data_IF_554573165836
#
_entry.id   IF_554573165836
#
_cell.length_a   1.000
_cell.length_b   1.000
_cell.length_c   1.000
_cell.angle_alpha   90.00
_cell.angle_beta   90.00
_cell.angle_gamma   90.00
#
_symmetry.space_group_name_H-M   'P 1'
#
loop_
_entity.id
_entity.type
_entity.pdbx_description
1 polymer ?
2 non-polymer ?
3 water ?
#
# COMPACT_ATOMS: atom_id res chain seq x y z
N UNK A 8 -8.27 -11.53 -23.04
CA UNK A 8 -8.17 -11.15 -24.49
C UNK A 8 -7.42 -9.82 -24.65
N UNK A 9 -6.21 -9.88 -25.19
CA UNK A 9 -5.29 -8.72 -25.12
C UNK A 9 -4.87 -8.10 -26.46
N UNK A 10 -4.27 -6.91 -26.40
CA UNK A 10 -3.78 -6.22 -27.60
C UNK A 10 -2.47 -6.84 -28.08
N UNK A 11 -2.22 -6.75 -29.39
CA UNK A 11 -0.92 -7.18 -29.91
C UNK A 11 0.13 -6.38 -29.16
N UNK A 12 1.23 -7.05 -28.81
CA UNK A 12 2.27 -6.43 -28.04
C UNK A 12 2.17 -6.62 -26.53
N UNK A 13 1.03 -7.10 -26.03
CA UNK A 13 0.88 -7.33 -24.58
C UNK A 13 1.19 -8.78 -24.25
N UNK A 14 1.40 -9.04 -22.96
CA UNK A 14 1.72 -10.40 -22.48
C UNK A 14 0.97 -10.66 -21.19
N UNK A 15 0.29 -11.80 -21.13
CA UNK A 15 -0.43 -12.17 -19.92
C UNK A 15 0.20 -13.42 -19.32
N UNK A 16 0.12 -13.53 -18.02
CA UNK A 16 0.50 -14.76 -17.33
C UNK A 16 -0.65 -15.74 -17.39
N UNK A 17 -0.33 -17.02 -17.51
CA UNK A 17 -1.34 -18.08 -17.43
C UNK A 17 -1.20 -18.74 -16.07
N UNK A 18 -1.09 -17.91 -15.04
CA UNK A 18 -0.97 -18.36 -13.66
C UNK A 18 -2.34 -18.45 -13.01
N UNK A 19 -2.56 -19.52 -12.27
CA UNK A 19 -3.81 -19.76 -11.59
C UNK A 19 -3.53 -20.46 -10.26
N UNK A 20 -3.41 -19.67 -9.20
CA UNK A 20 -3.17 -20.21 -7.88
C UNK A 20 -4.04 -19.47 -6.89
N UNK A 21 -4.13 -20.00 -5.69
CA UNK A 21 -4.92 -19.37 -4.65
C UNK A 21 -4.21 -18.17 -4.03
N UNK A 22 -4.98 -17.25 -3.43
CA UNK A 22 -4.35 -16.14 -2.73
C UNK A 22 -3.63 -16.61 -1.45
N UNK A 23 -2.67 -15.80 -1.01
CA UNK A 23 -1.87 -16.13 0.16
C UNK A 23 -2.41 -15.45 1.41
N UNK A 24 -3.10 -14.33 1.21
CA UNK A 24 -3.71 -13.61 2.32
C UNK A 24 -5.02 -12.96 1.89
N UNK A 25 -5.78 -12.49 2.86
CA UNK A 25 -7.11 -11.93 2.60
C UNK A 25 -7.12 -10.44 2.90
N UNK A 26 -7.82 -9.71 2.06
CA UNK A 26 -8.05 -8.27 2.19
C UNK A 26 -9.51 -8.02 2.61
N UNK A 27 -9.72 -7.15 3.60
CA UNK A 27 -11.05 -6.80 4.08
C UNK A 27 -11.42 -5.44 3.52
N UNK A 28 -12.61 -5.29 2.93
CA UNK A 28 -13.03 -3.98 2.48
C UNK A 28 -13.49 -3.19 3.70
N UNK A 29 -12.77 -2.12 4.02
CA UNK A 29 -13.11 -1.29 5.19
C UNK A 29 -14.01 -0.12 4.89
N UNK A 30 -14.36 0.03 3.61
CA UNK A 30 -15.25 1.14 3.24
C UNK A 30 -15.48 1.12 1.75
N UNK A 31 -16.08 2.19 1.26
CA UNK A 31 -16.48 2.29 -0.13
C UNK A 31 -16.26 3.74 -0.55
N UNK A 32 -15.78 3.92 -1.77
CA UNK A 32 -15.49 5.27 -2.24
C UNK A 32 -16.53 5.67 -3.29
N UNK A 33 -17.17 6.82 -3.06
CA UNK A 33 -18.27 7.32 -3.91
C UNK A 33 -17.72 8.47 -4.76
N UNK A 34 -17.84 8.36 -6.08
CA UNK A 34 -17.20 9.33 -6.99
C UNK A 34 -18.16 9.66 -8.13
N UNK A 35 -17.80 10.68 -8.95
CA UNK A 35 -18.64 11.03 -10.10
C UNK A 35 -18.60 10.06 -11.27
N UNK A 36 -17.68 9.10 -11.24
CA UNK A 36 -17.35 8.32 -12.43
C UNK A 36 -17.94 6.92 -12.41
N UNK A 37 -18.91 6.68 -13.31
CA UNK A 37 -19.63 5.41 -13.33
C UNK A 37 -19.09 4.48 -14.37
N UNK A 38 -18.24 5.01 -15.24
CA UNK A 38 -17.58 4.22 -16.27
C UNK A 38 -16.08 4.44 -16.16
N UNK A 39 -15.32 3.39 -16.48
CA UNK A 39 -13.85 3.47 -16.41
C UNK A 39 -13.26 4.59 -17.26
N UNK A 40 -13.81 4.82 -18.46
CA UNK A 40 -13.24 5.87 -19.32
C UNK A 40 -13.52 7.30 -18.82
N UNK A 41 -14.47 7.47 -17.90
CA UNK A 41 -14.76 8.76 -17.29
C UNK A 41 -13.72 9.13 -16.24
N UNK A 42 -13.07 8.12 -15.64
CA UNK A 42 -12.12 8.37 -14.56
C UNK A 42 -10.88 9.11 -15.07
N UNK A 43 -10.37 10.10 -14.31
CA UNK A 43 -9.06 10.66 -14.65
C UNK A 43 -7.98 9.61 -14.50
N UNK A 44 -6.88 9.77 -15.24
CA UNK A 44 -5.76 8.83 -15.13
C UNK A 44 -5.18 8.86 -13.69
N UNK A 45 -5.11 10.05 -13.12
CA UNK A 45 -4.68 10.23 -11.74
C UNK A 45 -5.52 11.35 -11.15
N UNK A 46 -5.67 11.33 -9.84
CA UNK A 46 -6.49 12.34 -9.16
C UNK A 46 -5.82 13.70 -9.23
N UNK A 47 -6.64 14.75 -9.09
CA UNK A 47 -6.15 16.12 -8.97
C UNK A 47 -6.79 16.82 -7.79
N UNK A 48 -5.98 17.64 -7.10
CA UNK A 48 -6.41 18.37 -5.90
C UNK A 48 -7.62 19.29 -6.13
N UNK A 49 -7.81 19.71 -7.38
CA UNK A 49 -8.93 20.60 -7.74
C UNK A 49 -10.06 19.86 -8.50
N UNK A 50 -10.01 18.53 -8.47
CA UNK A 50 -11.02 17.69 -9.09
C UNK A 50 -12.33 17.68 -8.30
N UNK A 51 -13.34 16.94 -8.80
CA UNK A 51 -14.64 16.88 -8.11
C UNK A 51 -14.55 16.25 -6.72
N UNK A 52 -15.40 16.70 -5.81
CA UNK A 52 -15.42 16.14 -4.45
C UNK A 52 -16.01 14.72 -4.50
N UNK A 53 -15.35 13.81 -3.80
CA UNK A 53 -15.73 12.42 -3.62
C UNK A 53 -16.03 12.17 -2.15
N UNK A 54 -16.69 11.05 -1.87
CA UNK A 54 -16.98 10.67 -0.48
C UNK A 54 -16.35 9.31 -0.17
N UNK A 55 -15.42 9.29 0.79
CA UNK A 55 -14.96 8.01 1.35
C UNK A 55 -15.86 7.65 2.53
N UNK A 56 -16.59 6.55 2.40
CA UNK A 56 -17.44 6.00 3.46
C UNK A 56 -16.66 4.92 4.17
N UNK A 57 -16.33 5.14 5.43
CA UNK A 57 -15.68 4.10 6.24
C UNK A 57 -16.78 3.30 6.94
N UNK A 58 -16.68 1.98 6.88
CA UNK A 58 -17.76 1.16 7.46
C UNK A 58 -17.69 1.21 8.99
N UNK A 59 -18.85 0.97 9.62
CA UNK A 59 -19.06 1.18 11.06
C UNK A 59 -17.95 0.60 11.93
N UNK A 60 -17.57 -0.64 11.63
CA UNK A 60 -16.55 -1.37 12.40
C UNK A 60 -15.27 -0.53 12.63
N UNK A 61 -14.89 0.22 11.60
CA UNK A 61 -13.62 0.94 11.64
C UNK A 61 -13.74 2.43 11.91
N UNK A 62 -14.95 2.90 12.19
CA UNK A 62 -15.16 4.31 12.54
C UNK A 62 -14.21 4.77 13.68
N UNK A 63 -14.04 3.95 14.75
CA UNK A 63 -13.16 4.47 15.82
C UNK A 63 -11.71 4.70 15.41
N UNK A 64 -11.28 3.99 14.36
CA UNK A 64 -9.93 4.16 13.83
C UNK A 64 -9.68 5.47 13.07
N UNK A 65 -10.74 6.24 12.83
CA UNK A 65 -10.59 7.55 12.18
C UNK A 65 -10.14 8.62 13.18
N UNK A 66 -10.04 8.27 14.46
CA UNK A 66 -9.68 9.26 15.48
C UNK A 66 -8.38 9.96 15.11
N UNK A 67 -8.44 11.29 15.06
CA UNK A 67 -7.31 12.10 14.66
C UNK A 67 -7.39 12.64 13.24
N UNK A 68 -8.25 12.06 12.42
CA UNK A 68 -8.43 12.54 11.05
C UNK A 68 -9.57 13.57 11.09
N UNK A 69 -9.36 14.73 10.47
CA UNK A 69 -10.37 15.80 10.46
C UNK A 69 -10.22 16.62 9.21
N UNK A 70 -11.04 17.67 9.08
CA UNK A 70 -10.88 18.60 7.97
C UNK A 70 -9.40 18.97 7.89
N UNK A 71 -8.84 18.96 6.68
CA UNK A 71 -7.48 19.41 6.46
C UNK A 71 -6.37 18.35 6.57
N UNK A 72 -6.72 17.15 7.03
CA UNK A 72 -5.70 16.08 7.14
C UNK A 72 -5.32 15.59 5.74
N UNK A 73 -4.02 15.51 5.48
CA UNK A 73 -3.52 14.97 4.21
C UNK A 73 -3.36 13.46 4.31
N UNK A 74 -4.11 12.74 3.48
CA UNK A 74 -4.18 11.28 3.54
C UNK A 74 -3.55 10.59 2.35
N UNK A 75 -3.05 9.38 2.57
CA UNK A 75 -2.74 8.44 1.50
C UNK A 75 -3.85 7.41 1.55
N UNK A 76 -4.61 7.32 0.47
CA UNK A 76 -5.82 6.50 0.42
C UNK A 76 -5.53 5.28 -0.44
N UNK A 77 -5.80 4.08 0.09
CA UNK A 77 -5.51 2.82 -0.59
C UNK A 77 -6.82 2.16 -0.94
N UNK A 78 -6.99 1.80 -2.21
CA UNK A 78 -8.23 1.18 -2.64
C UNK A 78 -7.97 -0.06 -3.47
N UNK A 79 -9.00 -0.90 -3.59
CA UNK A 79 -8.86 -2.15 -4.35
C UNK A 79 -9.56 -1.97 -5.69
N UNK A 80 -8.79 -2.05 -6.78
CA UNK A 80 -9.34 -1.79 -8.12
C UNK A 80 -10.08 -3.07 -8.55
N UNK A 81 -11.33 -3.16 -8.10
CA UNK A 81 -12.11 -4.38 -8.13
C UNK A 81 -12.57 -4.82 -9.53
N UNK A 82 -12.37 -3.97 -10.53
CA UNK A 82 -12.76 -4.31 -11.92
C UNK A 82 -11.58 -4.75 -12.78
N UNK A 83 -10.38 -4.74 -12.19
CA UNK A 83 -9.14 -5.01 -12.93
C UNK A 83 -8.84 -6.48 -13.12
N UNK A 84 -8.46 -6.85 -14.34
CA UNK A 84 -7.86 -8.16 -14.56
C UNK A 84 -6.47 -8.10 -13.92
N UNK A 85 -5.98 -9.26 -13.46
CA UNK A 85 -4.78 -9.32 -12.65
C UNK A 85 -3.58 -10.04 -13.31
N UNK A 86 -3.75 -10.39 -14.58
CA UNK A 86 -2.82 -11.27 -15.26
C UNK A 86 -1.82 -10.59 -16.21
N UNK A 87 -1.94 -9.28 -16.44
CA UNK A 87 -1.05 -8.64 -17.43
C UNK A 87 0.38 -8.44 -16.92
N UNK A 88 1.36 -8.79 -17.75
CA UNK A 88 2.77 -8.58 -17.43
C UNK A 88 3.38 -7.46 -18.25
N UNK A 89 3.06 -7.42 -19.55
CA UNK A 89 3.38 -6.29 -20.42
C UNK A 89 2.08 -5.65 -20.89
N UNK A 90 1.99 -4.32 -20.78
CA UNK A 90 0.77 -3.58 -21.10
C UNK A 90 1.06 -2.43 -22.03
N UNK A 91 0.13 -2.13 -22.92
CA UNK A 91 0.22 -0.94 -23.76
C UNK A 91 -0.78 0.12 -23.27
N UNK A 92 -0.38 0.91 -22.25
CA UNK A 92 -1.29 1.80 -21.50
C UNK A 92 -2.07 2.79 -22.38
N UNK A 96 2.61 3.24 -29.15
CA UNK A 96 3.36 3.21 -27.89
C UNK A 96 3.77 1.81 -27.43
N UNK A 97 5.04 1.64 -27.07
CA UNK A 97 5.59 0.33 -26.74
C UNK A 97 5.03 -0.20 -25.43
N UNK A 98 4.74 -1.51 -25.39
CA UNK A 98 4.28 -2.15 -24.15
C UNK A 98 5.33 -1.99 -23.07
N UNK A 99 4.84 -1.90 -21.82
CA UNK A 99 5.72 -1.72 -20.67
C UNK A 99 5.43 -2.78 -19.61
N UNK A 100 6.45 -3.12 -18.81
CA UNK A 100 6.24 -4.02 -17.68
C UNK A 100 5.25 -3.42 -16.69
N UNK A 101 4.34 -4.25 -16.18
CA UNK A 101 3.32 -3.77 -15.22
C UNK A 101 3.93 -3.07 -14.01
N UNK A 102 5.04 -3.58 -13.48
CA UNK A 102 5.65 -2.96 -12.31
C UNK A 102 6.32 -1.59 -12.59
N UNK A 103 6.52 -1.26 -13.86
CA UNK A 103 7.18 -0.01 -14.27
C UNK A 103 6.18 1.14 -14.53
N UNK A 104 4.89 0.84 -14.41
CA UNK A 104 3.84 1.84 -14.65
C UNK A 104 2.83 1.81 -13.50
N UNK A 105 1.96 2.82 -13.44
CA UNK A 105 0.94 2.86 -12.37
C UNK A 105 -0.46 2.40 -12.82
N UNK A 106 -0.49 1.52 -13.81
CA UNK A 106 -1.71 0.89 -14.30
C UNK A 106 -2.59 0.28 -13.19
N UNK A 107 -3.92 0.34 -13.37
CA UNK A 107 -4.80 -0.32 -12.42
C UNK A 107 -4.84 -1.84 -12.62
N UNK A 108 -4.26 -2.31 -13.70
CA UNK A 108 -4.20 -3.76 -13.96
C UNK A 108 -2.87 -4.30 -13.42
N UNK A 109 -2.95 -5.06 -12.32
CA UNK A 109 -1.78 -5.50 -11.56
C UNK A 109 -2.07 -6.84 -10.89
N UNK A 110 -1.03 -7.59 -10.50
CA UNK A 110 -1.28 -8.83 -9.80
C UNK A 110 -2.09 -8.64 -8.50
N UNK A 111 -1.80 -7.56 -7.77
CA UNK A 111 -2.63 -7.12 -6.66
C UNK A 111 -3.04 -5.70 -6.95
N UNK A 112 -4.29 -5.50 -7.36
CA UNK A 112 -4.73 -4.22 -7.93
C UNK A 112 -4.99 -3.16 -6.84
N UNK A 113 -3.93 -2.75 -6.14
CA UNK A 113 -4.00 -1.74 -5.10
C UNK A 113 -3.72 -0.40 -5.76
N UNK A 114 -4.65 0.55 -5.63
CA UNK A 114 -4.42 1.92 -6.12
C UNK A 114 -4.20 2.83 -4.94
N UNK A 115 -3.44 3.91 -5.13
CA UNK A 115 -3.38 4.95 -4.08
C UNK A 115 -3.62 6.32 -4.65
N UNK A 116 -4.14 7.21 -3.80
CA UNK A 116 -4.20 8.62 -4.12
C UNK A 116 -3.76 9.38 -2.88
N UNK A 117 -3.03 10.47 -3.08
CA UNK A 117 -2.70 11.37 -1.98
C UNK A 117 -3.68 12.53 -2.04
N UNK A 118 -4.46 12.74 -0.99
CA UNK A 118 -5.52 13.75 -1.05
C UNK A 118 -5.85 14.28 0.32
N UNK A 119 -6.20 15.57 0.37
CA UNK A 119 -6.50 16.24 1.62
C UNK A 119 -7.99 16.19 1.93
N UNK A 120 -8.33 15.85 3.16
CA UNK A 120 -9.75 15.88 3.57
C UNK A 120 -10.30 17.30 3.54
N UNK A 121 -11.34 17.53 2.73
CA UNK A 121 -12.05 18.81 2.77
C UNK A 121 -12.92 18.89 4.01
N UNK A 122 -13.64 17.81 4.31
CA UNK A 122 -14.57 17.82 5.42
C UNK A 122 -14.78 16.41 5.94
N UNK A 123 -14.69 16.28 7.25
CA UNK A 123 -15.03 15.05 7.91
C UNK A 123 -16.45 15.15 8.51
N UNK A 124 -17.26 14.13 8.29
CA UNK A 124 -18.60 14.04 8.92
C UNK A 124 -18.86 12.61 9.35
N UNK A 125 -18.57 12.31 10.63
CA UNK A 125 -18.76 10.96 11.18
C UNK A 125 -17.85 9.96 10.50
N UNK A 126 -18.44 8.96 9.83
CA UNK A 126 -17.63 7.95 9.11
C UNK A 126 -17.33 8.37 7.68
N UNK A 127 -17.72 9.59 7.31
CA UNK A 127 -17.56 10.04 5.91
C UNK A 127 -16.43 11.06 5.81
N UNK A 128 -15.61 10.91 4.78
CA UNK A 128 -14.60 11.88 4.45
C UNK A 128 -14.90 12.44 3.06
N UNK A 129 -15.08 13.75 2.98
CA UNK A 129 -15.30 14.41 1.70
C UNK A 129 -13.97 14.97 1.22
N UNK A 130 -13.58 14.60 0.01
CA UNK A 130 -12.18 14.72 -0.40
C UNK A 130 -12.09 14.84 -1.92
N UNK A 131 -11.14 15.65 -2.40
CA UNK A 131 -10.86 15.75 -3.83
C UNK A 131 -9.52 15.11 -4.09
N UNK A 132 -9.32 14.61 -5.30
CA UNK A 132 -8.03 14.09 -5.71
C UNK A 132 -8.04 12.59 -5.88
N UNK A 133 -9.24 12.03 -6.07
CA UNK A 133 -9.34 10.58 -6.31
C UNK A 133 -9.53 10.32 -7.80
N UNK A 134 -9.44 9.05 -8.18
CA UNK A 134 -9.53 8.70 -9.59
C UNK A 134 -10.26 7.38 -9.78
N UNK A 135 -11.00 6.93 -8.78
CA UNK A 135 -11.56 5.59 -8.89
C UNK A 135 -13.05 5.58 -9.27
N UNK A 136 -13.46 4.44 -9.80
CA UNK A 136 -14.83 4.20 -10.16
C UNK A 136 -15.73 4.37 -8.93
N UNK A 137 -16.92 4.93 -9.16
CA UNK A 137 -17.89 4.99 -8.11
C UNK A 137 -18.14 3.60 -7.56
N UNK A 138 -18.04 3.46 -6.24
CA UNK A 138 -18.27 2.17 -5.57
C UNK A 138 -17.00 1.35 -5.34
N UNK A 139 -15.84 1.91 -5.68
CA UNK A 139 -14.55 1.22 -5.41
C UNK A 139 -14.34 0.92 -3.92
N UNK A 140 -13.96 -0.32 -3.57
CA UNK A 140 -13.68 -0.67 -2.17
C UNK A 140 -12.43 0.07 -1.60
N UNK A 141 -12.56 0.57 -0.36
CA UNK A 141 -11.44 1.12 0.40
C UNK A 141 -10.70 0.00 1.12
N UNK A 142 -9.37 0.04 1.14
CA UNK A 142 -8.62 -0.98 1.93
C UNK A 142 -7.71 -0.43 3.03
N UNK A 143 -7.29 0.83 2.92
CA UNK A 143 -6.50 1.43 4.02
C UNK A 143 -6.53 2.94 3.89
N UNK A 144 -6.29 3.60 5.02
CA UNK A 144 -6.06 5.03 5.09
C UNK A 144 -4.84 5.23 5.97
N UNK A 145 -3.93 6.11 5.52
CA UNK A 145 -2.70 6.48 6.26
C UNK A 145 -2.54 7.98 6.15
N UNK A 146 -1.93 8.61 7.17
CA UNK A 146 -1.53 10.00 6.96
C UNK A 146 -0.38 10.03 5.93
N UNK A 147 -0.45 10.94 4.97
CA UNK A 147 0.60 11.01 3.98
C UNK A 147 1.94 11.42 4.60
N UNK A 148 3.01 10.85 4.09
CA UNK A 148 4.38 11.17 4.55
C UNK A 148 4.75 12.63 4.60
N UNK A 149 4.29 13.42 3.63
CA UNK A 149 4.69 14.82 3.57
C UNK A 149 4.31 15.61 4.82
N UNK A 150 3.30 15.12 5.56
CA UNK A 150 2.80 15.86 6.71
C UNK A 150 2.70 15.02 7.99
N UNK A 151 3.39 13.88 8.01
CA UNK A 151 3.31 12.99 9.14
C UNK A 151 4.68 12.78 9.71
N UNK A 152 4.75 12.85 11.03
CA UNK A 152 5.97 12.49 11.73
C UNK A 152 5.70 11.26 12.61
N UNK A 153 6.52 10.21 12.42
CA UNK A 153 6.35 8.98 13.19
C UNK A 153 6.36 9.28 14.68
N UNK A 154 5.46 8.62 15.39
CA UNK A 154 5.32 8.82 16.83
C UNK A 154 6.20 7.87 17.62
N UNK A 155 6.34 6.63 17.14
CA UNK A 155 7.05 5.61 17.91
C UNK A 155 8.53 5.99 18.11
N UNK A 156 9.17 5.57 19.22
CA UNK A 156 10.57 5.98 19.41
C UNK A 156 11.52 5.31 18.42
N UNK A 157 12.67 5.95 18.14
CA UNK A 157 13.67 5.38 17.24
C UNK A 157 14.11 3.97 17.67
N UNK A 158 14.45 3.16 16.68
CA UNK A 158 14.96 1.79 16.89
C UNK A 158 16.33 1.66 16.22
N UNK A 159 17.08 0.57 16.51
CA UNK A 159 18.42 0.55 15.93
C UNK A 159 18.43 0.69 14.41
N UNK A 160 17.43 0.14 13.71
CA UNK A 160 17.43 0.18 12.25
C UNK A 160 17.39 1.61 11.71
N UNK A 161 16.88 2.55 12.52
CA UNK A 161 16.78 3.92 12.09
C UNK A 161 18.13 4.56 11.94
N UNK A 162 19.16 3.95 12.55
CA UNK A 162 20.50 4.51 12.56
C UNK A 162 21.46 3.74 11.67
N UNK A 163 20.95 2.75 10.97
CA UNK A 163 21.78 1.83 10.20
C UNK A 163 21.96 2.38 8.79
N UNK A 164 23.20 2.77 8.47
CA UNK A 164 23.54 3.27 7.12
C UNK A 164 24.24 2.12 6.38
N UNK A 165 24.05 2.02 5.07
CA UNK A 165 24.66 0.91 4.34
C UNK A 165 26.12 1.17 4.09
N UNK A 166 26.90 0.11 3.88
CA UNK A 166 28.20 0.26 3.18
C UNK A 166 27.96 0.23 1.67
N UNK B 5 -0.35 -14.49 25.45
CA UNK B 5 -1.20 -13.77 24.47
C UNK B 5 -0.60 -12.42 24.03
N UNK B 6 -0.09 -12.41 22.81
CA UNK B 6 0.22 -11.16 22.12
C UNK B 6 -1.07 -10.33 22.00
N UNK B 7 -2.15 -10.86 22.59
CA UNK B 7 -3.51 -10.32 22.49
C UNK B 7 -3.75 -9.09 23.38
N UNK B 8 -3.05 -9.03 24.51
CA UNK B 8 -3.10 -7.88 25.41
C UNK B 8 -2.80 -6.56 24.67
N UNK B 9 -3.45 -5.49 25.10
CA UNK B 9 -3.23 -4.20 24.47
C UNK B 9 -2.70 -3.23 25.51
N UNK B 10 -2.14 -2.11 25.04
CA UNK B 10 -1.63 -1.10 25.95
C UNK B 10 -2.81 -0.28 26.51
N UNK B 11 -2.57 0.36 27.66
CA UNK B 11 -3.53 1.32 28.23
C UNK B 11 -3.93 2.38 27.18
N UNK B 12 -5.24 2.62 27.03
CA UNK B 12 -5.71 3.62 26.05
C UNK B 12 -6.03 3.04 24.67
N UNK B 13 -5.55 1.83 24.41
CA UNK B 13 -5.77 1.22 23.10
C UNK B 13 -7.13 0.57 23.02
N UNK B 14 -7.55 0.23 21.80
CA UNK B 14 -8.87 -0.36 21.60
C UNK B 14 -8.80 -1.36 20.45
N UNK B 15 -9.31 -2.57 20.69
CA UNK B 15 -9.36 -3.61 19.68
C UNK B 15 -10.80 -3.87 19.27
N UNK B 16 -10.98 -4.17 17.99
CA UNK B 16 -12.28 -4.54 17.45
C UNK B 16 -12.56 -6.03 17.68
N UNK B 17 -13.83 -6.34 17.93
CA UNK B 17 -14.26 -7.74 18.08
C UNK B 17 -14.76 -8.30 16.76
N UNK B 18 -14.52 -7.57 15.67
CA UNK B 18 -15.00 -7.94 14.33
C UNK B 18 -14.33 -9.23 13.88
N UNK B 19 -15.11 -10.11 13.27
CA UNK B 19 -14.64 -11.44 12.88
C UNK B 19 -15.31 -11.91 11.60
N UNK B 20 -15.21 -11.10 10.55
CA UNK B 20 -15.76 -11.45 9.26
C UNK B 20 -14.70 -12.11 8.39
N UNK B 21 -15.10 -12.51 7.18
CA UNK B 21 -14.17 -13.14 6.25
C UNK B 21 -13.65 -12.09 5.23
N UNK B 22 -12.58 -12.44 4.48
CA UNK B 22 -12.02 -11.46 3.54
C UNK B 22 -12.87 -11.28 2.30
N UNK B 23 -12.76 -10.10 1.70
CA UNK B 23 -13.52 -9.74 0.52
C UNK B 23 -12.72 -10.00 -0.76
N UNK B 24 -11.40 -9.99 -0.65
CA UNK B 24 -10.55 -10.24 -1.83
C UNK B 24 -9.30 -10.95 -1.39
N UNK B 25 -8.53 -11.47 -2.35
CA UNK B 25 -7.35 -12.24 -2.02
C UNK B 25 -6.10 -11.55 -2.52
N UNK B 26 -5.03 -11.63 -1.74
CA UNK B 26 -3.77 -11.04 -2.12
C UNK B 26 -2.82 -12.19 -2.48
N UNK B 27 -2.11 -12.04 -3.59
CA UNK B 27 -1.07 -13.00 -3.99
C UNK B 27 0.32 -12.47 -3.65
N UNK B 28 1.14 -13.28 -2.98
CA UNK B 28 2.49 -12.83 -2.69
C UNK B 28 3.30 -13.01 -3.97
N UNK B 29 3.84 -11.91 -4.51
CA UNK B 29 4.53 -11.92 -5.80
C UNK B 29 6.07 -11.99 -5.64
N UNK B 30 6.52 -12.00 -4.41
CA UNK B 30 7.94 -12.16 -4.11
C UNK B 30 8.19 -12.14 -2.63
N UNK B 31 9.48 -12.07 -2.26
CA UNK B 31 9.91 -12.13 -0.88
C UNK B 31 10.99 -11.08 -0.69
N UNK B 32 10.97 -10.36 0.43
CA UNK B 32 11.93 -9.29 0.67
C UNK B 32 12.94 -9.75 1.71
N UNK B 33 14.22 -9.70 1.35
CA UNK B 33 15.31 -10.17 2.18
C UNK B 33 16.00 -8.95 2.78
N UNK B 34 16.19 -8.94 4.09
CA UNK B 34 16.72 -7.74 4.77
C UNK B 34 17.66 -8.15 5.89
N UNK B 35 18.38 -7.18 6.50
CA UNK B 35 19.28 -7.50 7.63
C UNK B 35 18.56 -7.79 8.95
N UNK B 36 17.24 -7.64 8.98
CA UNK B 36 16.50 -7.61 10.25
C UNK B 36 15.65 -8.87 10.51
N UNK B 37 16.00 -9.60 11.56
CA UNK B 37 15.29 -10.83 11.92
C UNK B 37 14.28 -10.66 13.05
N UNK B 38 14.35 -9.53 13.74
CA UNK B 38 13.47 -9.27 14.88
C UNK B 38 12.81 -7.92 14.66
N UNK B 39 11.55 -7.77 15.07
CA UNK B 39 10.80 -6.54 14.84
C UNK B 39 11.49 -5.37 15.53
N UNK B 40 11.98 -5.61 16.75
CA UNK B 40 12.66 -4.56 17.50
C UNK B 40 13.96 -4.07 16.86
N UNK B 41 14.52 -4.80 15.90
CA UNK B 41 15.72 -4.35 15.16
C UNK B 41 15.40 -3.52 13.92
N UNK B 42 14.18 -3.63 13.41
CA UNK B 42 13.80 -2.95 12.17
C UNK B 42 13.80 -1.42 12.32
N UNK B 43 14.08 -0.69 11.23
CA UNK B 43 13.85 0.75 11.27
C UNK B 43 12.36 0.99 11.43
N UNK B 44 11.98 2.11 12.04
CA UNK B 44 10.58 2.56 12.00
C UNK B 44 10.14 2.85 10.57
N UNK B 45 11.02 3.49 9.81
CA UNK B 45 10.79 3.72 8.39
C UNK B 45 12.13 3.65 7.73
N UNK B 46 12.15 3.25 6.47
CA UNK B 46 13.40 3.09 5.75
C UNK B 46 14.13 4.39 5.52
N UNK B 47 15.44 4.28 5.32
CA UNK B 47 16.19 5.44 4.92
C UNK B 47 16.95 5.17 3.62
N UNK B 48 17.04 6.20 2.79
CA UNK B 48 17.56 6.03 1.42
C UNK B 48 19.04 5.71 1.38
N UNK B 49 19.75 6.03 2.45
CA UNK B 49 21.14 5.65 2.58
C UNK B 49 21.31 4.37 3.42
N UNK B 50 20.21 3.63 3.61
CA UNK B 50 20.23 2.44 4.46
C UNK B 50 20.89 1.24 3.80
N UNK B 51 20.92 0.10 4.51
CA UNK B 51 21.58 -1.12 3.95
C UNK B 51 20.85 -1.67 2.73
N UNK B 52 21.61 -2.32 1.85
CA UNK B 52 21.03 -2.94 0.67
C UNK B 52 20.21 -4.17 1.09
N UNK B 53 18.95 -4.19 0.68
CA UNK B 53 18.04 -5.32 0.83
C UNK B 53 17.86 -5.95 -0.53
N UNK B 54 17.28 -7.14 -0.56
CA UNK B 54 17.09 -7.85 -1.83
C UNK B 54 15.64 -8.26 -1.95
N UNK B 55 14.96 -7.69 -2.95
CA UNK B 55 13.59 -8.09 -3.29
C UNK B 55 13.68 -9.16 -4.35
N UNK B 56 13.25 -10.37 -4.01
CA UNK B 56 13.23 -11.49 -4.93
C UNK B 56 11.82 -11.58 -5.50
N UNK B 57 11.67 -11.30 -6.79
CA UNK B 57 10.36 -11.40 -7.46
C UNK B 57 10.21 -12.83 -7.98
N UNK B 58 9.05 -13.44 -7.74
CA UNK B 58 8.82 -14.82 -8.14
C UNK B 58 8.72 -14.93 -9.66
N UNK B 59 9.09 -16.11 -10.16
CA UNK B 59 9.29 -16.35 -11.60
C UNK B 59 8.07 -15.96 -12.47
N UNK B 60 6.85 -16.22 -12.00
CA UNK B 60 5.64 -15.89 -12.77
C UNK B 60 5.60 -14.42 -13.22
N UNK B 61 6.09 -13.53 -12.36
CA UNK B 61 5.96 -12.10 -12.61
C UNK B 61 7.23 -11.42 -13.16
N UNK B 62 8.24 -12.21 -13.50
CA UNK B 62 9.51 -11.64 -14.00
C UNK B 62 9.33 -10.66 -15.18
N UNK B 63 8.50 -11.01 -16.19
CA UNK B 63 8.35 -10.08 -17.31
C UNK B 63 7.75 -8.73 -16.92
N UNK B 64 6.96 -8.70 -15.84
CA UNK B 64 6.40 -7.43 -15.35
C UNK B 64 7.45 -6.48 -14.79
N UNK B 65 8.69 -6.96 -14.58
CA UNK B 65 9.79 -6.06 -14.22
C UNK B 65 10.36 -5.24 -15.39
N UNK B 66 9.89 -5.51 -16.61
CA UNK B 66 10.41 -4.82 -17.79
C UNK B 66 10.27 -3.32 -17.60
N UNK B 67 11.38 -2.57 -17.73
CA UNK B 67 11.35 -1.13 -17.46
C UNK B 67 11.90 -0.73 -16.10
N UNK B 68 12.14 -1.71 -15.23
CA UNK B 68 12.80 -1.46 -13.95
C UNK B 68 14.24 -1.92 -14.09
N UNK B 69 15.19 -1.08 -13.69
CA UNK B 69 16.61 -1.44 -13.81
C UNK B 69 17.42 -0.63 -12.81
N UNK B 70 18.75 -0.68 -12.89
CA UNK B 70 19.57 0.01 -11.91
C UNK B 70 19.12 1.49 -11.78
N UNK B 71 18.90 1.93 -10.56
CA UNK B 71 18.53 3.33 -10.29
C UNK B 71 17.04 3.66 -10.23
N UNK B 72 16.17 2.77 -10.68
CA UNK B 72 14.72 3.10 -10.72
C UNK B 72 14.22 3.34 -9.29
N UNK B 73 13.55 4.45 -9.06
CA UNK B 73 12.93 4.72 -7.77
C UNK B 73 11.55 4.07 -7.69
N UNK B 74 11.37 3.15 -6.74
CA UNK B 74 10.12 2.39 -6.64
C UNK B 74 9.32 2.71 -5.39
N UNK B 75 8.00 2.53 -5.49
CA UNK B 75 7.12 2.47 -4.34
C UNK B 75 6.89 0.95 -4.15
N UNK B 76 7.40 0.41 -3.05
CA UNK B 76 7.38 -1.02 -2.78
C UNK B 76 6.26 -1.29 -1.78
N UNK B 77 5.36 -2.22 -2.12
CA UNK B 77 4.21 -2.55 -1.25
C UNK B 77 4.43 -3.95 -0.70
N UNK B 78 4.33 -4.10 0.62
CA UNK B 78 4.57 -5.42 1.22
C UNK B 78 3.51 -5.74 2.26
N UNK B 79 3.34 -7.02 2.57
CA UNK B 79 2.32 -7.49 3.50
C UNK B 79 2.98 -7.70 4.83
N UNK B 80 2.52 -6.97 5.84
CA UNK B 80 3.17 -7.03 7.15
C UNK B 80 2.61 -8.27 7.89
N UNK B 81 3.17 -9.42 7.55
CA UNK B 81 2.56 -10.72 7.85
C UNK B 81 2.54 -11.10 9.33
N UNK B 82 3.29 -10.36 10.15
CA UNK B 82 3.31 -10.62 11.58
C UNK B 82 2.29 -9.80 12.39
N UNK B 83 1.63 -8.83 11.74
CA UNK B 83 0.78 -7.85 12.44
C UNK B 83 -0.61 -8.36 12.77
N UNK B 84 -1.05 -8.06 14.00
CA UNK B 84 -2.47 -8.19 14.33
C UNK B 84 -3.24 -7.13 13.54
N UNK B 85 -4.53 -7.40 13.27
CA UNK B 85 -5.31 -6.58 12.35
C UNK B 85 -6.52 -5.91 13.00
N UNK B 86 -6.66 -6.06 14.31
CA UNK B 86 -7.86 -5.66 15.01
C UNK B 86 -7.76 -4.34 15.78
N UNK B 87 -6.61 -3.70 15.83
CA UNK B 87 -6.52 -2.49 16.66
C UNK B 87 -7.17 -1.28 15.98
N UNK B 88 -7.98 -0.56 16.75
CA UNK B 88 -8.65 0.65 16.27
C UNK B 88 -8.03 1.91 16.84
N UNK B 89 -7.63 1.84 18.11
CA UNK B 89 -6.84 2.91 18.76
C UNK B 89 -5.51 2.32 19.23
N UNK B 90 -4.42 3.02 18.93
CA UNK B 90 -3.08 2.56 19.28
C UNK B 90 -2.31 3.62 20.04
N UNK B 91 -1.37 3.20 20.87
CA UNK B 91 -0.56 4.16 21.62
C UNK B 91 0.88 3.84 21.28
N UNK B 92 1.40 4.42 20.18
CA UNK B 92 2.73 4.03 19.71
C UNK B 92 3.84 4.38 20.68
N UNK B 93 3.59 5.32 21.61
CA UNK B 93 4.59 5.62 22.62
C UNK B 93 4.35 4.95 23.98
N UNK B 94 3.28 4.15 24.08
CA UNK B 94 2.93 3.44 25.32
C UNK B 94 2.81 4.39 26.52
N UNK B 95 2.14 5.51 26.27
CA UNK B 95 2.04 6.61 27.24
C UNK B 95 0.58 7.07 27.38
N UNK B 96 -0.37 6.25 26.93
CA UNK B 96 -1.80 6.60 27.00
C UNK B 96 -2.27 7.65 26.00
N UNK B 97 -1.38 8.06 25.08
CA UNK B 97 -1.77 8.99 24.02
C UNK B 97 -2.23 8.12 22.84
N UNK B 98 -3.54 7.92 22.78
CA UNK B 98 -4.16 6.99 21.83
C UNK B 98 -4.54 7.70 20.56
N UNK B 99 -4.22 7.07 19.42
CA UNK B 99 -4.46 7.62 18.09
C UNK B 99 -5.25 6.61 17.30
N UNK B 100 -6.16 7.08 16.44
CA UNK B 100 -6.84 6.16 15.53
C UNK B 100 -5.82 5.50 14.59
N UNK B 101 -6.04 4.24 14.28
CA UNK B 101 -5.11 3.51 13.40
C UNK B 101 -4.91 4.24 12.08
N UNK B 102 -5.99 4.81 11.52
CA UNK B 102 -5.85 5.52 10.23
C UNK B 102 -5.07 6.84 10.29
N UNK B 103 -4.78 7.33 11.51
CA UNK B 103 -4.06 8.61 11.67
C UNK B 103 -2.54 8.43 11.85
N UNK B 104 -2.10 7.17 11.83
CA UNK B 104 -0.68 6.82 12.03
C UNK B 104 -0.25 5.82 10.98
N UNK B 105 1.06 5.59 10.84
CA UNK B 105 1.56 4.62 9.84
C UNK B 105 2.01 3.32 10.48
N UNK B 106 1.41 2.99 11.63
CA UNK B 106 1.67 1.74 12.34
C UNK B 106 1.54 0.51 11.44
N UNK B 107 2.35 -0.55 11.68
CA UNK B 107 2.20 -1.78 10.90
C UNK B 107 0.95 -2.58 11.31
N UNK B 108 0.28 -2.13 12.37
CA UNK B 108 -0.92 -2.85 12.87
C UNK B 108 -2.13 -2.18 12.24
N UNK B 109 -2.76 -2.85 11.27
CA UNK B 109 -3.85 -2.22 10.48
C UNK B 109 -4.85 -3.29 10.02
N UNK B 110 -6.07 -2.87 9.68
CA UNK B 110 -7.05 -3.86 9.19
C UNK B 110 -6.53 -4.64 7.98
N UNK B 111 -5.85 -3.93 7.05
CA UNK B 111 -5.08 -4.57 5.98
C UNK B 111 -3.65 -4.08 6.10
N UNK B 112 -2.74 -4.96 6.59
CA UNK B 112 -1.40 -4.56 6.99
C UNK B 112 -0.50 -4.42 5.75
N UNK B 113 -0.81 -3.43 4.94
CA UNK B 113 -0.01 -3.08 3.77
C UNK B 113 0.99 -2.01 4.21
N UNK B 114 2.27 -2.33 4.04
CA UNK B 114 3.38 -1.39 4.28
C UNK B 114 3.89 -0.88 2.94
N UNK B 115 4.34 0.39 2.89
CA UNK B 115 5.05 0.88 1.69
C UNK B 115 6.36 1.55 2.08
N UNK B 116 7.31 1.50 1.16
CA UNK B 116 8.55 2.28 1.24
C UNK B 116 8.87 2.81 -0.17
N UNK B 117 9.41 4.02 -0.21
CA UNK B 117 9.90 4.60 -1.44
C UNK B 117 11.39 4.28 -1.43
N UNK B 118 11.85 3.52 -2.41
CA UNK B 118 13.18 2.92 -2.29
C UNK B 118 13.79 2.81 -3.68
N UNK B 119 15.06 3.19 -3.80
CA UNK B 119 15.71 3.20 -5.11
C UNK B 119 16.51 1.91 -5.35
N UNK B 120 16.29 1.30 -6.52
CA UNK B 120 17.07 0.13 -6.91
C UNK B 120 18.54 0.52 -7.10
N UNK B 121 19.42 -0.12 -6.31
CA UNK B 121 20.86 -0.06 -6.50
C UNK B 121 21.16 -0.71 -7.84
N UNK B 122 20.83 -1.99 -7.89
CA UNK B 122 21.21 -2.85 -9.02
C UNK B 122 20.13 -3.89 -9.22
N UNK B 123 19.81 -4.19 -10.48
CA UNK B 123 18.95 -5.31 -10.76
C UNK B 123 19.76 -6.48 -11.34
N UNK B 124 19.51 -7.69 -10.84
CA UNK B 124 20.07 -8.89 -11.44
C UNK B 124 18.96 -9.92 -11.61
N UNK B 125 18.39 -9.96 -12.80
CA UNK B 125 17.30 -10.90 -13.13
C UNK B 125 16.08 -10.62 -12.26
N UNK B 126 15.68 -11.62 -11.45
CA UNK B 126 14.50 -11.50 -10.59
C UNK B 126 14.80 -10.74 -9.31
N UNK B 127 16.08 -10.43 -9.08
CA UNK B 127 16.47 -9.75 -7.83
C UNK B 127 16.65 -8.27 -7.99
N UNK B 128 16.03 -7.52 -7.09
CA UNK B 128 16.26 -6.08 -7.01
C UNK B 128 17.02 -5.78 -5.73
N UNK B 129 18.25 -5.32 -5.87
CA UNK B 129 19.03 -4.89 -4.69
C UNK B 129 18.70 -3.44 -4.48
N UNK B 130 18.20 -3.10 -3.29
CA UNK B 130 17.45 -1.83 -3.15
C UNK B 130 17.73 -1.26 -1.75
N UNK B 131 17.82 0.06 -1.63
CA UNK B 131 18.00 0.70 -0.30
C UNK B 131 16.74 1.43 0.09
N UNK B 132 16.41 1.39 1.37
CA UNK B 132 15.28 2.18 1.86
C UNK B 132 14.11 1.41 2.43
N UNK B 133 14.31 0.12 2.75
CA UNK B 133 13.23 -0.67 3.33
C UNK B 133 13.29 -0.72 4.85
N UNK B 134 12.25 -1.29 5.45
CA UNK B 134 12.18 -1.36 6.90
C UNK B 134 11.53 -2.66 7.40
N UNK B 135 11.49 -3.69 6.56
CA UNK B 135 10.68 -4.85 6.95
C UNK B 135 11.50 -6.03 7.41
N UNK B 136 10.85 -6.95 8.11
CA UNK B 136 11.53 -8.19 8.55
C UNK B 136 12.04 -8.97 7.37
N UNK B 137 13.16 -9.65 7.57
CA UNK B 137 13.64 -10.56 6.55
C UNK B 137 12.58 -11.64 6.26
N UNK B 138 12.25 -11.84 4.98
CA UNK B 138 11.22 -12.81 4.56
C UNK B 138 9.80 -12.24 4.42
N UNK B 139 9.65 -10.92 4.58
CA UNK B 139 8.35 -10.26 4.41
C UNK B 139 7.85 -10.45 2.98
N UNK B 140 6.56 -10.81 2.80
CA UNK B 140 6.02 -11.01 1.44
C UNK B 140 5.90 -9.72 0.65
N UNK B 141 6.25 -9.76 -0.64
CA UNK B 141 6.02 -8.62 -1.54
C UNK B 141 4.61 -8.69 -2.13
N UNK B 142 3.90 -7.56 -2.19
CA UNK B 142 2.59 -7.56 -2.88
C UNK B 142 2.47 -6.67 -4.13
N UNK B 143 3.29 -5.63 -4.26
CA UNK B 143 3.24 -4.77 -5.46
C UNK B 143 4.50 -3.95 -5.60
N UNK B 144 4.79 -3.56 -6.83
CA UNK B 144 5.86 -2.64 -7.14
C UNK B 144 5.27 -1.65 -8.14
N UNK B 145 5.49 -0.37 -7.88
CA UNK B 145 5.12 0.71 -8.80
C UNK B 145 6.31 1.67 -8.89
N UNK B 146 6.42 2.41 -10.00
CA UNK B 146 7.40 3.49 -10.10
C UNK B 146 6.95 4.61 -9.14
N UNK B 147 7.88 5.20 -8.39
CA UNK B 147 7.51 6.30 -7.51
C UNK B 147 6.93 7.46 -8.32
N UNK B 148 5.90 8.11 -7.77
CA UNK B 148 5.27 9.25 -8.44
C UNK B 148 6.22 10.35 -8.88
N UNK B 149 7.10 10.78 -7.97
CA UNK B 149 7.97 11.94 -8.24
C UNK B 149 8.89 11.69 -9.42
N UNK B 150 9.24 10.44 -9.66
CA UNK B 150 10.12 10.10 -10.77
C UNK B 150 9.34 9.73 -12.05
N UNK B 151 8.18 9.09 -11.88
CA UNK B 151 7.34 8.60 -12.98
C UNK B 151 6.52 9.72 -13.61
N UNK B 152 6.00 10.60 -12.75
CA UNK B 152 5.15 11.70 -13.17
C UNK B 152 5.61 12.99 -12.48
N UNK B 153 6.77 13.54 -12.93
CA UNK B 153 7.49 14.68 -12.33
C UNK B 153 6.90 15.24 -11.02
X LIG C 1 -3.78 6.86 -8.67
X LIG C 1 -3.68 5.42 -8.46
X LIG C 1 -2.21 5.03 -8.35
X LIG C 1 -1.91 4.02 -7.72
X LIG C 1 -1.33 5.72 -8.90
X LIG C 1 -4.35 4.60 -9.56
X LIG C 1 -3.83 4.96 -10.96
X LIG C 1 -4.69 4.04 -12.26
X LIG C 1 -3.88 4.74 -13.74
X LIG C 1 -6.25 4.99 -12.36
X LIG C 1 -7.23 4.36 -13.36
X LIG C 1 -7.76 3.14 -12.86
X LIG C 1 -8.48 5.17 -13.71
X LIG C 1 -8.20 6.15 -14.70
X LIG C 1 -9.44 4.10 -14.19
X LIG C 1 -9.21 3.86 -15.56
X LIG C 1 -9.03 2.84 -13.43
X LIG C 1 -9.94 2.47 -12.32
X LIG C 1 -10.49 3.31 -11.38
X LIG C 1 -11.21 2.59 -10.50
X LIG C 1 -11.13 1.28 -10.85
X LIG C 1 -11.66 0.11 -10.27
X LIG C 1 -12.44 0.15 -9.19
X LIG C 1 -11.38 -1.11 -10.86
X LIG C 1 -10.59 -1.17 -11.98
X LIG C 1 -10.05 -0.02 -12.54
X LIG C 1 -10.31 1.19 -11.98
X LIG D 1 7.33 2.26 5.98
X LIG D 1 6.05 1.52 5.95
X LIG D 1 4.87 2.48 5.76
X LIG D 1 3.78 2.05 5.36
X LIG D 1 5.03 3.69 5.98
X LIG D 1 5.85 0.65 7.18
X LIG D 1 6.02 1.45 8.47
X LIG D 1 5.81 0.38 9.91
X LIG D 1 6.01 1.67 11.18
X LIG D 1 7.47 -0.39 10.03
X LIG D 1 7.54 -1.39 11.20
X LIG D 1 6.82 -2.57 10.88
X LIG D 1 8.91 -1.91 11.55
X LIG D 1 9.62 -1.04 12.39
X LIG D 1 8.59 -3.20 12.29
X LIG D 1 8.26 -2.95 13.64
X LIG D 1 7.32 -3.67 11.64
X LIG D 1 7.49 -4.74 10.66
X LIG D 1 8.47 -4.88 9.69
X LIG D 1 8.21 -6.00 8.95
X LIG D 1 7.05 -6.54 9.42
X LIG D 1 6.28 -7.65 9.05
X LIG D 1 6.67 -8.45 8.05
X LIG D 1 5.13 -7.94 9.75
X LIG D 1 4.71 -7.15 10.79
X LIG D 1 5.45 -6.05 11.16
X LIG D 1 6.60 -5.75 10.48
#
# INVERSE_FOLDING_TARGET
>A
GHXDATDDIRAGELASDWSGSPDAGVVFIGRIHTPWNRLKECPRHGRADGPVCRIEVFETWLPALAGIDDGTLLEVFYWLHRSRRDLLLQCPRNDGDARGTFSIRSPLRPNPIGTSIARVDRRDGANLFIRGLDCLDGTPLVDLKPDRAEFMPLAPPKPGDFQVGEPRR
>B
GHXDATDDIRAGELASDWSGSPDAGVVFIGRIHTPWNRLKECPRHGRADGPVCRIEVFETWLPALAGIDDGTLLEVFYWLHRSRRDLLLQCPRNDGDARGTFSIRSPLRPNPIGTSIARVDRRDGANLFIRGLDCLDGTPLVDLKPDRAEFMPLAPPKPGDFQVGEPRR
>C hetero
1 SAM N CA C O OXT CB CG SD CE C5' C4' O4' C3' O3' C2' O2' C1' N9 C8 N7 C5 C6 N6 N1 C2 N3 C4
>D hetero
1 SAM N CA C O OXT CB CG SD CE C5' C4' O4' C3' O3' C2' O2' C1' N9 C8 N7 C5 C6 N6 N1 C2 N3 C4
#
